data_IF_985797051557
#
_entry.id   IF_985797051557
#
_cell.length_a   1.000
_cell.length_b   1.000
_cell.length_c   1.000
_cell.angle_alpha   90.00
_cell.angle_beta   90.00
_cell.angle_gamma   90.00
#
_symmetry.space_group_name_H-M   'P 1'
#
loop_
_entity.id
_entity.type
_entity.pdbx_description
1 polymer ?
#
# COMPACT_ATOMS: atom_id res chain seq x y z
N UNK A 1 -11.47 20.69 -8.29
CA UNK A 1 -11.70 19.14 -8.09
C UNK A 1 -12.20 19.08 -6.56
N UNK A 2 -13.32 18.52 -6.29
CA UNK A 2 -14.07 18.27 -5.30
C UNK A 2 -13.25 16.96 -4.41
N UNK A 3 -13.02 17.55 -3.46
CA UNK A 3 -11.96 16.44 -2.15
C UNK A 3 -12.58 14.86 -2.36
N UNK A 4 -12.36 14.37 -2.88
CA UNK A 4 -13.21 12.75 -2.71
C UNK A 4 -12.87 12.12 -1.58
N UNK A 5 -12.50 12.87 -0.11
CA UNK A 5 -12.00 11.98 0.63
C UNK A 5 -12.69 12.56 2.11
N UNK A 6 -13.51 11.24 2.55
CA UNK A 6 -14.61 11.70 3.50
C UNK A 6 -14.06 11.96 5.09
N UNK A 7 -14.00 12.80 5.50
CA UNK A 7 -13.30 13.46 6.98
C UNK A 7 -13.83 12.49 8.09
N UNK A 8 -14.82 11.84 7.92
CA UNK A 8 -15.68 11.09 8.67
C UNK A 8 -14.90 9.51 8.90
N UNK A 9 -14.93 9.37 7.59
CA UNK A 9 -14.27 7.94 7.31
C UNK A 9 -12.59 7.71 8.15
N UNK A 10 -11.75 9.24 7.52
CA UNK A 10 -10.71 9.18 7.78
C UNK A 10 -10.64 9.48 9.55
N UNK A 11 -11.33 9.89 10.50
CA UNK A 11 -11.85 9.99 11.05
C UNK A 11 -11.52 8.46 12.24
N UNK A 12 -12.63 7.49 11.50
CA UNK A 12 -13.36 6.31 12.09
C UNK A 12 -11.69 5.95 11.88
N UNK A 13 -11.07 5.55 10.73
CA UNK A 13 -9.98 4.83 10.85
C UNK A 13 -9.04 5.22 11.96
N UNK A 14 -9.06 6.29 11.85
CA UNK A 14 -7.55 7.06 12.78
C UNK A 14 -7.91 6.76 14.19
N UNK A 15 -9.55 6.52 14.43
CA UNK A 15 -9.45 5.83 16.55
C UNK A 15 -9.04 4.75 16.33
N UNK A 16 -9.04 3.81 14.94
CA UNK A 16 -8.97 2.46 15.10
C UNK A 16 -7.26 1.74 14.64
N UNK A 17 -6.52 2.89 14.44
CA UNK A 17 -4.88 2.69 14.03
C UNK A 17 -4.21 1.78 14.69
N UNK A 18 -4.24 1.68 16.12
CA UNK A 18 -3.74 0.80 16.83
C UNK A 18 -3.64 -0.27 16.61
N UNK A 19 -4.93 -1.22 16.01
CA UNK A 19 -5.13 -2.14 16.02
C UNK A 19 -5.24 -2.64 14.76
N UNK A 20 -4.52 -2.14 13.95
CA UNK A 20 -4.12 -2.98 12.33
C UNK A 20 -3.47 -3.59 12.22
N UNK A 21 -2.85 -4.07 13.25
CA UNK A 21 -2.12 -5.37 13.14
C UNK A 21 -2.49 -6.30 14.53
N UNK A 22 -3.49 -6.18 15.08
CA UNK A 22 -4.20 -7.01 16.07
C UNK A 22 -4.75 -8.40 15.26
N UNK A 23 -4.56 -9.58 14.34
CA UNK A 23 -4.91 -10.41 14.26
C UNK A 23 -6.50 -10.71 14.49
N UNK A 24 -6.59 -10.80 15.99
CA UNK A 24 -8.22 -11.25 16.27
C UNK A 24 -9.27 -9.58 16.51
N UNK A 25 -8.80 -8.26 15.94
CA UNK A 25 -9.29 -7.60 16.13
C UNK A 25 -9.93 -6.67 14.59
N UNK A 26 -10.35 -5.57 14.34
CA UNK A 26 -11.38 -5.28 13.68
C UNK A 26 -10.57 -5.48 12.26
N UNK A 27 -9.51 -5.41 12.36
CA UNK A 27 -9.01 -5.81 10.68
C UNK A 27 -8.36 -7.24 10.70
N UNK A 28 -9.00 -7.93 11.02
CA UNK A 28 -9.06 -9.28 10.61
C UNK A 28 -8.95 -9.85 9.46
N UNK A 29 -10.09 -9.25 8.75
CA UNK A 29 -10.80 -9.51 7.68
C UNK A 29 -9.46 -9.05 6.64
N UNK A 30 -9.14 -7.81 6.39
CA UNK A 30 -7.85 -7.72 5.80
C UNK A 30 -6.79 -8.59 5.74
N UNK A 31 -6.29 -8.72 7.25
CA UNK A 31 -5.45 -10.00 7.01
C UNK A 31 -5.60 -11.20 6.16
N UNK A 32 -6.69 -11.73 6.64
CA UNK A 32 -6.73 -13.14 5.70
C UNK A 32 -7.42 -13.05 4.63
N UNK A 33 -7.82 -11.67 3.93
CA UNK A 33 -8.11 -11.55 2.46
C UNK A 33 -6.44 -11.46 2.03
N UNK A 34 -5.84 -10.78 2.40
CA UNK A 34 -4.39 -10.02 2.13
C UNK A 34 -3.41 -11.03 0.92
N UNK A 35 -3.71 -12.61 1.61
CA UNK A 35 -3.10 -13.33 1.35
C UNK A 35 -3.62 -14.21 -0.46
N UNK A 36 -5.15 -14.12 -0.13
CA UNK A 36 -5.48 -14.20 -2.02
C UNK A 36 -5.59 -13.00 -2.61
N UNK A 37 -5.21 -11.59 -2.35
CA UNK A 37 -5.09 -10.94 -3.17
C UNK A 37 -3.57 -10.53 -3.35
N UNK A 38 -2.66 -11.05 -2.52
CA UNK A 38 -1.18 -11.14 -3.80
C UNK A 38 -1.12 -12.38 -3.88
N UNK A 39 -1.82 -13.42 -3.84
CA UNK A 39 -1.79 -14.34 -5.07
C UNK A 39 -2.18 -14.26 -6.45
N UNK A 40 -3.39 -12.95 -6.20
CA UNK A 40 -3.70 -12.80 -7.74
C UNK A 40 -3.17 -11.59 -7.98
N UNK A 41 -2.25 -10.33 -7.20
CA UNK A 41 -1.60 -9.54 -8.02
C UNK A 41 -0.53 -10.36 -8.28
N UNK A 42 0.18 -11.25 -7.89
CA UNK A 42 1.39 -11.71 -8.40
C UNK A 42 1.50 -12.46 -9.96
N UNK A 43 0.41 -13.23 -9.27
CA UNK A 43 0.03 -14.15 -11.01
C UNK A 43 0.10 -13.26 -12.20
N UNK A 44 -0.98 -12.18 -11.86
CA UNK A 44 -1.14 -11.28 -13.18
C UNK A 44 -0.01 -9.85 -13.22
N UNK A 45 0.60 -9.69 -12.47
CA UNK A 45 2.05 -8.74 -12.75
C UNK A 45 3.20 -9.65 -13.32
N UNK A 46 3.32 -10.83 -13.09
CA UNK A 46 4.12 -12.05 -13.85
C UNK A 46 3.68 -12.17 -15.26
N UNK A 47 2.08 -12.30 -15.57
CA UNK A 47 1.71 -12.63 -16.73
C UNK A 47 2.13 -11.18 -17.48
N UNK A 48 2.04 -10.24 -16.88
CA UNK A 48 2.06 -8.75 -17.71
C UNK A 48 2.85 -8.12 -17.75
N UNK A 49 3.82 -8.24 -17.26
CA UNK A 49 5.45 -7.69 -17.36
C UNK A 49 6.14 -8.60 -17.94
N UNK A 50 5.94 -9.96 -18.36
CA UNK A 50 7.14 -10.90 -19.08
C UNK A 50 8.32 -10.63 -18.88
N UNK A 51 8.79 -10.44 -17.63
CA UNK A 51 10.03 -10.23 -16.91
C UNK A 51 10.56 -11.95 -17.51
N UNK A 52 11.76 -12.00 -18.63
CA UNK A 52 12.61 -13.01 -19.10
C UNK A 52 13.76 -13.19 -17.98
N UNK A 53 14.05 -12.45 -16.57
CA UNK A 53 15.05 -12.70 -15.69
C UNK A 53 14.02 -12.14 -14.23
N UNK A 54 13.46 -13.10 -13.87
CA UNK A 54 12.89 -13.02 -12.11
C UNK A 54 13.58 -12.70 -11.55
N UNK A 55 13.87 -11.87 -10.63
CA UNK A 55 14.81 -12.51 -9.24
C UNK A 55 14.21 -13.27 -8.37
N UNK A 56 15.15 -13.41 -7.40
CA UNK A 56 14.77 -14.24 -6.50
C UNK A 56 13.44 -14.72 -5.72
N UNK A 57 13.01 -13.03 -5.70
CA UNK A 57 11.56 -13.15 -5.45
C UNK A 57 10.75 -12.15 -6.34
N UNK A 58 9.25 -12.67 -6.54
CA UNK A 58 8.55 -12.76 -7.98
C UNK A 58 7.98 -11.51 -8.54
N UNK A 59 8.16 -9.90 -7.36
CA UNK A 59 8.06 -8.67 -7.53
C UNK A 59 9.32 -7.54 -7.84
N UNK A 60 10.42 -8.65 -7.54
CA UNK A 60 11.84 -7.71 -7.82
C UNK A 60 12.17 -6.46 -8.44
N UNK A 61 12.49 -5.56 -8.09
CA UNK A 61 12.80 -4.48 -8.46
C UNK A 61 11.56 -3.79 -9.60
N UNK A 62 10.34 -4.10 -9.08
CA UNK A 62 8.84 -3.54 -9.70
C UNK A 62 8.48 -2.26 -8.65
N UNK A 63 8.48 -1.20 -8.74
CA UNK A 63 7.91 -0.02 -8.29
C UNK A 63 6.40 -0.19 -8.23
N UNK A 64 5.76 -0.50 -6.86
CA UNK A 64 4.56 -0.15 -7.06
C UNK A 64 3.63 0.33 -5.37
N UNK A 65 2.90 1.43 -6.25
CA UNK A 65 1.90 2.32 -5.27
C UNK A 65 0.65 1.36 -4.75
N UNK A 66 0.72 1.42 -3.70
CA UNK A 66 -0.63 1.13 -2.95
C UNK A 66 -1.03 2.87 -2.16
N UNK A 67 -2.49 2.28 -2.68
CA UNK A 67 -3.27 3.48 -2.60
C UNK A 67 -4.16 3.00 -1.44
N UNK A 68 -5.03 4.09 -0.68
CA UNK A 68 -5.29 4.12 0.77
C UNK A 68 -4.70 2.65 1.91
N UNK A 69 -3.26 2.48 1.53
CA UNK A 69 -2.69 1.24 1.97
C UNK A 69 -2.73 1.18 3.48
N UNK A 70 -3.70 2.34 4.25
CA UNK A 70 -3.51 1.97 6.02
C UNK A 70 -2.45 1.99 7.06
N UNK A 71 -2.71 0.85 7.56
CA UNK A 71 -1.67 0.41 8.40
C UNK A 71 -0.86 -0.72 7.86
N UNK A 72 -1.09 -0.30 6.66
CA UNK A 72 0.64 -1.29 5.79
C UNK A 72 0.13 -2.72 5.74
N UNK A 73 -0.56 -3.57 5.65
CA UNK A 73 -0.66 -5.20 5.83
C UNK A 73 -0.61 -5.54 4.29
N UNK A 74 -1.38 -4.72 3.09
CA UNK A 74 -0.52 -5.15 2.08
C UNK A 74 0.67 -4.52 1.60
N UNK A 75 1.22 -3.73 2.05
CA UNK A 75 2.18 -3.15 1.43
C UNK A 75 3.55 -3.64 2.15
N UNK A 76 3.50 -4.76 3.37
CA UNK A 76 4.75 -5.07 3.75
C UNK A 76 4.29 -6.35 2.94
N UNK A 77 3.55 -7.06 2.61
CA UNK A 77 3.43 -7.89 2.02
C UNK A 77 3.91 -8.04 0.49
N UNK A 78 3.57 -6.80 -0.31
CA UNK A 78 4.47 -6.83 -1.51
C UNK A 78 6.47 -6.32 -1.30
N UNK A 79 6.27 -5.65 -0.52
CA UNK A 79 8.01 -5.44 -0.08
C UNK A 79 8.55 -6.84 0.18
N UNK A 80 7.73 -8.06 1.42
CA UNK A 80 8.76 -8.89 1.22
C UNK A 80 8.69 -10.07 -0.04
N UNK A 81 7.86 -9.11 -1.14
CA UNK A 81 8.01 -10.24 -2.64
C UNK A 81 8.98 -9.55 -3.46
N UNK A 82 10.06 -8.59 -2.82
CA UNK A 82 10.70 -7.97 -3.52
C UNK A 82 10.56 -6.27 -4.40
N UNK A 83 9.28 -5.48 -4.50
CA UNK A 83 8.55 -4.75 -4.87
C UNK A 83 9.60 -3.91 -3.88
N UNK A 84 9.61 -2.52 -4.51
CA UNK A 84 9.82 -1.08 -4.19
C UNK A 84 8.43 -0.34 -4.42
N UNK A 85 8.17 -0.82 -2.77
CA UNK A 85 6.48 -0.24 -2.42
C UNK A 85 6.74 1.16 -1.99
N UNK A 86 5.63 2.15 -2.41
CA UNK A 86 5.22 3.48 -2.25
C UNK A 86 3.72 2.99 -1.74
N UNK A 87 3.34 3.45 -0.28
CA UNK A 87 2.08 3.48 0.54
C UNK A 87 1.54 4.88 0.72
N UNK A 88 0.65 5.01 0.28
CA UNK A 88 -0.04 6.33 0.42
C UNK A 88 -1.86 6.11 1.25
N UNK A 89 -1.64 7.36 2.39
CA UNK A 89 -2.96 6.94 2.55
C UNK A 89 -3.24 8.51 2.97
N UNK A 90 -4.72 9.10 3.38
CA UNK A 90 -5.15 10.11 4.08
C UNK A 90 -4.64 10.27 5.68
N UNK A 91 -5.46 9.42 6.18
CA UNK A 91 -4.56 8.92 7.81
C UNK A 91 -3.44 9.41 8.61
N UNK A 92 -2.92 10.12 8.83
CA UNK A 92 -2.11 10.19 9.47
C UNK A 92 -1.17 9.04 10.60
N UNK A 93 -2.80 9.00 11.27
CA UNK A 93 -2.62 7.46 12.16
C UNK A 93 -2.44 6.11 11.81
N UNK A 94 -3.11 5.75 11.00
CA UNK A 94 -2.72 5.17 9.76
C UNK A 94 -1.10 5.11 9.25
N UNK A 95 -0.57 5.99 8.77
CA UNK A 95 0.64 6.21 8.08
C UNK A 95 1.80 5.70 9.26
N UNK A 96 1.42 6.57 10.24
CA UNK A 96 2.46 6.48 11.36
C UNK A 96 2.61 5.08 12.10
N UNK A 97 1.66 4.40 12.21
CA UNK A 97 1.30 3.00 12.33
C UNK A 97 2.45 1.96 11.11
N UNK A 98 2.36 2.48 9.96
CA UNK A 98 2.41 1.52 9.21
C UNK A 98 4.06 1.77 9.27
N UNK A 99 4.85 3.20 8.96
CA UNK A 99 5.69 3.11 9.62
C UNK A 99 6.36 2.44 10.60
N UNK A 100 6.21 2.65 11.87
CA UNK A 100 6.55 1.57 13.07
C UNK A 100 6.38 0.40 12.85
N UNK A 101 5.42 -0.06 12.12
CA UNK A 101 5.74 -1.69 11.90
C UNK A 101 6.51 -1.97 11.02
N UNK A 102 6.66 -1.33 9.73
CA UNK A 102 7.80 -1.77 8.99
C UNK A 102 8.97 -1.22 9.56
N UNK A 103 9.51 -0.68 10.40
CA UNK A 103 10.78 -0.55 10.87
C UNK A 103 11.01 -1.65 11.71
N UNK A 104 10.08 -1.98 12.34
CA UNK A 104 9.93 -3.22 13.47
C UNK A 104 10.34 -4.63 12.69
N UNK A 105 9.54 -4.62 11.36
CA UNK A 105 10.03 -5.58 10.52
C UNK A 105 11.06 -5.37 9.45
N UNK A 106 11.79 -4.50 9.79
CA UNK A 106 13.12 -4.43 9.08
C UNK A 106 12.60 -4.07 7.77
N UNK A 107 11.73 -3.51 7.36
CA UNK A 107 11.27 -3.52 6.11
C UNK A 107 11.31 -1.93 5.50
N UNK A 108 11.79 -1.97 4.42
CA UNK A 108 12.10 -0.22 3.92
C UNK A 108 11.01 0.17 2.90
N UNK A 109 9.82 0.78 3.27
CA UNK A 109 8.56 1.37 2.50
C UNK A 109 8.51 2.74 2.53
N UNK A 110 8.10 2.90 1.33
CA UNK A 110 8.10 4.79 1.12
C UNK A 110 6.86 5.34 1.26
N UNK A 111 6.27 5.21 2.65
CA UNK A 111 4.89 6.07 3.28
C UNK A 111 4.75 7.40 3.49
N UNK A 112 3.59 7.66 2.72
CA UNK A 112 3.40 9.29 2.53
C UNK A 112 1.83 9.35 3.18
N UNK A 113 1.72 10.72 3.88
CA UNK A 113 0.33 10.65 4.39
C UNK A 113 -0.32 11.74 3.46
N UNK A 114 -0.92 11.28 2.13
CA UNK A 114 -1.15 12.25 1.22
C UNK A 114 -2.25 11.57 0.73
N UNK A 115 -3.32 12.33 -0.32
CA UNK A 115 -4.14 12.13 -1.02
C UNK A 115 -3.83 11.46 -2.42
N UNK A 116 -4.29 10.98 -3.39
CA UNK A 116 -3.94 10.67 -4.45
C UNK A 116 -3.89 11.73 -5.18
N UNK A 117 -4.62 12.53 -5.42
CA UNK A 117 -4.65 14.15 -6.15
C UNK A 117 -3.71 15.01 -5.67
N UNK A 118 -3.02 14.74 -4.61
CA UNK A 118 -1.91 15.40 -4.38
C UNK A 118 -0.70 14.81 -4.30
N UNK A 119 -0.88 13.24 -5.07
CA UNK A 119 0.04 12.66 -5.51
C UNK A 119 0.30 12.91 -7.03
N UNK A 120 -0.50 12.81 -8.04
CA UNK A 120 -0.41 13.10 -9.11
C UNK A 120 0.31 14.60 -9.45
N UNK A 121 -0.02 15.86 -8.74
CA UNK A 121 0.55 17.01 -8.44
C UNK A 121 1.65 16.71 -8.58
N UNK A 122 2.21 16.27 -7.60
CA UNK A 122 3.87 16.18 -7.17
C UNK A 122 4.37 15.72 -8.43
N UNK A 123 4.11 14.76 -9.01
CA UNK A 123 4.70 13.56 -10.25
C UNK A 123 4.52 14.09 -11.51
N UNK A 124 3.35 14.93 -11.62
CA UNK A 124 3.52 16.15 -12.29
C UNK A 124 4.85 16.56 -12.77
N UNK A 125 4.53 18.01 -11.66
CA UNK A 125 5.98 18.69 -11.08
C UNK A 125 6.91 18.25 -11.60
N UNK A 126 7.92 16.78 -10.94
CA UNK A 126 8.77 16.37 -10.97
C UNK A 126 9.24 15.30 -12.18
N UNK A 127 7.88 15.29 -12.93
CA UNK A 127 8.29 13.98 -13.88
C UNK A 127 8.98 12.67 -13.15
N UNK A 128 8.40 12.30 -11.98
CA UNK A 128 8.84 11.39 -11.47
C UNK A 128 8.25 9.94 -11.75
N UNK A 129 9.14 8.96 -11.58
CA UNK A 129 9.10 7.76 -12.27
C UNK A 129 7.75 6.77 -11.57
N UNK A 130 7.10 6.35 -13.00
CA UNK A 130 5.78 5.60 -13.29
C UNK A 130 6.55 4.24 -12.35
N UNK A 131 5.06 4.03 -11.87
CA UNK A 131 4.89 2.82 -11.33
C UNK A 131 4.70 1.62 -12.54
N UNK A 132 5.03 0.62 -11.67
CA UNK A 132 4.74 -0.46 -12.86
C UNK A 132 3.49 -1.33 -11.87
N UNK A 133 3.03 -1.01 -10.97
CA UNK A 133 2.08 -2.02 -10.41
C UNK A 133 1.37 -0.45 -9.68
N UNK A 134 0.01 -0.57 -9.75
CA UNK A 134 -1.23 0.62 -9.35
C UNK A 134 -2.10 -0.32 -8.21
N UNK A 135 -2.32 -0.01 -6.95
CA UNK A 135 -3.11 -0.99 -6.32
C UNK A 135 -4.18 -0.22 -5.12
N UNK A 136 -5.42 -0.46 -5.78
CA UNK A 136 -5.98 -0.38 -4.45
C UNK A 136 -7.27 -0.78 -4.11
N UNK A 137 -6.95 -1.42 -2.91
CA UNK A 137 -7.61 -2.22 -2.24
C UNK A 137 -8.50 -1.84 -1.21
N UNK A 138 -9.49 -2.14 -1.45
CA UNK A 138 -10.80 -1.58 0.01
C UNK A 138 -10.44 -0.24 0.10
N UNK A 139 -10.63 0.27 -1.29
CA UNK A 139 -10.88 2.31 -1.10
C UNK A 139 -11.88 2.81 -2.05
N UNK A 140 -12.43 2.24 -2.73
CA UNK A 140 -13.23 2.68 -4.23
C UNK A 140 -14.30 1.66 -3.55
N UNK A 141 -15.29 2.21 -2.81
CA UNK A 141 -16.66 1.66 -2.44
C UNK A 141 -17.84 2.97 -2.94
#
# INVERSE_FOLDING_TARGET
MTNTVDKREIEQFSSLSNKWWDMSGPFSALHKMSNARIEFITQNAIRIIKKENIGVNLLDGLNCLDIGCGGGILSEKLRRLGANVTGIDASKSSIDIAKEHAKKSRLEINYKCITTSKLLKIEEEKALNKFDLVIASEVIE
#
